data_IF_407511832461
#
_entry.id   IF_407511832461
#
_cell.length_a   1.000
_cell.length_b   1.000
_cell.length_c   1.000
_cell.angle_alpha   90.00
_cell.angle_beta   90.00
_cell.angle_gamma   90.00
#
_symmetry.space_group_name_H-M   'P 1'
#
loop_
_entity.id
_entity.type
_entity.pdbx_description
1 polymer ?
#
# COMPACT_ATOMS: atom_id res chain seq x y z
N UNK A 1 4.81 30.47 -24.40
CA UNK A 1 3.24 29.92 -23.55
C UNK A 1 2.96 28.83 -24.51
N UNK A 2 3.46 27.52 -23.87
CA UNK A 2 3.02 26.05 -24.78
C UNK A 2 1.65 25.71 -24.44
N UNK A 3 0.80 26.15 -25.55
CA UNK A 3 -0.68 25.38 -25.78
C UNK A 3 -0.48 24.05 -25.06
N UNK A 4 -0.84 23.45 -23.98
CA UNK A 4 -1.42 22.27 -23.53
C UNK A 4 -2.44 21.63 -24.98
N UNK A 5 -2.38 20.24 -25.07
CA UNK A 5 -2.74 19.75 -26.03
C UNK A 5 -4.16 19.75 -25.12
N UNK A 6 -5.68 20.03 -24.82
CA UNK A 6 -6.22 19.28 -24.40
C UNK A 6 -6.32 17.75 -24.50
N UNK A 7 -6.36 16.52 -23.81
CA UNK A 7 -6.73 15.03 -24.53
C UNK A 7 -8.32 15.08 -24.47
N UNK A 8 -8.82 14.93 -25.41
CA UNK A 8 -10.59 15.16 -25.65
C UNK A 8 -10.67 13.79 -24.50
N UNK A 9 -11.95 14.38 -23.64
CA UNK A 9 -12.75 13.54 -22.92
C UNK A 9 -13.46 12.34 -23.84
N UNK A 10 -13.03 10.92 -24.22
CA UNK A 10 -13.32 10.23 -24.53
C UNK A 10 -14.91 9.77 -24.16
N UNK A 11 -16.18 10.63 -24.40
CA UNK A 11 -17.55 10.03 -24.23
C UNK A 11 -17.47 8.36 -24.33
N UNK A 12 -17.23 7.64 -23.83
CA UNK A 12 -17.78 5.85 -23.63
C UNK A 12 -19.51 5.67 -23.56
N UNK A 13 -19.39 5.08 -24.64
CA UNK A 13 -20.60 4.45 -24.90
C UNK A 13 -21.00 3.56 -23.58
N UNK A 14 -21.95 3.06 -23.21
CA UNK A 14 -22.43 2.09 -21.98
C UNK A 14 -22.00 0.74 -22.78
N UNK A 15 -21.34 -0.28 -22.29
CA UNK A 15 -21.03 -1.33 -22.64
C UNK A 15 -22.16 -2.04 -23.18
N UNK A 16 -22.41 -2.72 -24.40
CA UNK A 16 -23.27 -3.54 -24.75
C UNK A 16 -22.88 -5.14 -24.10
N UNK A 17 -23.76 -5.82 -23.53
CA UNK A 17 -23.15 -7.24 -23.30
C UNK A 17 -22.91 -8.04 -24.52
N UNK A 18 -21.54 -8.57 -24.74
CA UNK A 18 -20.98 -10.01 -25.81
C UNK A 18 -21.22 -10.60 -25.69
N UNK A 19 -21.39 -11.24 -24.31
CA UNK A 19 -21.17 -12.93 -23.86
C UNK A 19 -19.90 -12.96 -24.16
N UNK A 20 -18.82 -12.12 -23.75
CA UNK A 20 -17.05 -12.57 -23.85
C UNK A 20 -16.84 -13.16 -22.67
N UNK A 21 -16.17 -14.32 -23.05
CA UNK A 21 -15.61 -14.79 -21.94
C UNK A 21 -15.27 -14.17 -20.78
N UNK A 22 -14.29 -12.96 -20.96
CA UNK A 22 -13.94 -11.96 -19.83
C UNK A 22 -14.49 -10.91 -19.65
N UNK A 23 -16.16 -11.18 -20.07
CA UNK A 23 -16.60 -9.54 -19.61
C UNK A 23 -16.96 -10.03 -18.28
N UNK A 24 -17.23 -9.04 -17.27
CA UNK A 24 -17.84 -9.01 -16.02
C UNK A 24 -18.94 -8.42 -15.88
N UNK A 25 -19.48 -10.24 -15.56
CA UNK A 25 -21.32 -10.42 -15.31
C UNK A 25 -21.81 -10.33 -13.90
N UNK A 26 -20.41 -10.59 -12.60
CA UNK A 26 -20.90 -9.89 -11.33
C UNK A 26 -19.96 -8.89 -10.80
N UNK A 27 -20.35 -8.16 -10.15
CA UNK A 27 -20.30 -7.26 -9.47
C UNK A 27 -20.28 -7.25 -7.63
N UNK A 28 -19.48 -7.67 -6.96
CA UNK A 28 -19.52 -7.61 -5.71
C UNK A 28 -18.60 -6.85 -4.85
N UNK A 29 -19.31 -5.75 -3.84
CA UNK A 29 -18.15 -5.86 -2.33
C UNK A 29 -18.68 -5.66 -1.60
N UNK A 30 -17.64 -5.95 -0.62
CA UNK A 30 -17.63 -5.42 1.16
C UNK A 30 -17.13 -4.65 1.52
N UNK A 31 -17.64 -3.64 2.55
CA UNK A 31 -16.91 -2.72 3.45
C UNK A 31 -16.43 -3.62 4.96
N UNK A 32 -15.62 -3.90 5.01
CA UNK A 32 -14.70 -4.53 6.09
C UNK A 32 -14.12 -3.57 7.20
N UNK A 33 -14.27 -4.42 8.57
CA UNK A 33 -13.95 -3.22 9.72
C UNK A 33 -13.13 -4.10 10.37
N UNK A 34 -11.60 -4.07 11.12
CA UNK A 34 -11.08 -5.07 12.41
C UNK A 34 -11.89 -5.01 13.45
N UNK A 35 -11.66 -6.18 14.31
CA UNK A 35 -12.53 -6.05 15.45
C UNK A 35 -11.73 -5.38 16.07
N UNK A 36 -10.60 -5.47 16.33
CA UNK A 36 -9.85 -4.42 17.21
C UNK A 36 -8.88 -3.67 16.89
N UNK A 37 -8.21 -3.64 16.22
CA UNK A 37 -7.51 -1.88 15.60
C UNK A 37 -9.03 -1.10 14.38
N UNK A 38 -9.65 -1.31 14.75
CA UNK A 38 -10.75 -0.58 13.63
C UNK A 38 -10.80 -0.46 12.91
N UNK A 39 -9.40 -1.22 11.85
CA UNK A 39 -8.68 -1.00 10.45
C UNK A 39 -10.12 -1.19 9.45
N UNK A 40 -10.39 -0.12 7.98
CA UNK A 40 -11.44 -0.52 7.25
C UNK A 40 -11.12 -0.68 5.95
N UNK A 41 -11.26 -1.64 5.23
CA UNK A 41 -10.79 -1.39 3.77
C UNK A 41 -11.96 -2.19 2.87
N UNK A 42 -11.93 -2.09 1.71
CA UNK A 42 -12.97 -2.56 1.15
C UNK A 42 -12.74 -3.87 0.17
N UNK A 43 -13.28 -4.55 0.05
CA UNK A 43 -12.93 -5.90 -1.02
C UNK A 43 -13.71 -5.73 -2.05
N UNK A 44 -13.45 -5.90 -3.62
CA UNK A 44 -14.13 -6.06 -4.39
C UNK A 44 -14.12 -7.68 -5.07
N UNK A 45 -14.85 -8.04 -5.56
CA UNK A 45 -15.45 -9.50 -6.60
C UNK A 45 -15.76 -9.14 -7.94
N UNK A 46 -14.86 -9.53 -8.57
CA UNK A 46 -15.36 -9.46 -10.26
C UNK A 46 -15.16 -10.99 -10.06
N UNK A 47 -16.82 -11.24 -11.20
CA UNK A 47 -16.76 -12.53 -11.76
C UNK A 47 -17.18 -12.70 -13.01
N UNK A 48 -16.61 -12.97 -13.88
CA UNK A 48 -16.93 -13.00 -15.75
C UNK A 48 -17.53 -14.19 -16.09
N UNK A 49 -18.42 -13.97 -17.45
CA UNK A 49 -19.02 -15.03 -17.87
C UNK A 49 -18.79 -16.41 -18.16
N UNK A 50 -17.36 -16.49 -17.94
CA UNK A 50 -16.57 -18.04 -18.10
C UNK A 50 -16.88 -18.66 -16.63
N UNK A 51 -17.17 -17.55 -15.12
CA UNK A 51 -17.31 -17.64 -14.13
C UNK A 51 -15.64 -17.58 -13.38
N UNK A 52 -14.82 -17.44 -14.21
CA UNK A 52 -13.63 -16.87 -13.54
C UNK A 52 -13.85 -15.51 -12.59
N UNK A 53 -13.07 -15.63 -11.48
CA UNK A 53 -13.56 -14.93 -10.29
C UNK A 53 -11.88 -14.24 -9.93
N UNK A 54 -12.53 -12.81 -9.70
CA UNK A 54 -10.97 -12.26 -9.20
C UNK A 54 -11.00 -11.25 -8.05
N UNK A 55 -10.30 -11.15 -7.10
CA UNK A 55 -10.57 -10.04 -5.78
C UNK A 55 -9.26 -9.31 -6.08
N UNK A 56 -9.84 -8.00 -5.83
CA UNK A 56 -9.18 -6.91 -5.30
C UNK A 56 -9.29 -6.02 -4.06
N UNK A 57 -8.76 -5.34 -3.42
CA UNK A 57 -8.31 -4.53 -2.31
C UNK A 57 -7.91 -3.09 -2.48
N UNK A 58 -8.94 -2.13 -1.77
CA UNK A 58 -8.82 -1.09 -1.50
C UNK A 58 -8.52 -0.19 -0.54
N UNK A 59 -8.53 0.97 -0.71
CA UNK A 59 -8.93 1.97 0.97
C UNK A 59 -10.70 2.03 1.18
N UNK A 60 -10.70 2.47 2.37
CA UNK A 60 -12.20 2.42 2.50
C UNK A 60 -12.93 3.20 2.04
N UNK A 61 -14.45 3.31 1.69
CA UNK A 61 -15.17 3.25 0.21
C UNK A 61 -16.41 3.56 1.13
N UNK A 62 -17.40 4.82 0.77
CA UNK A 62 -18.85 5.01 0.74
C UNK A 62 -19.52 4.30 0.12
N UNK A 63 -20.63 3.52 0.52
CA UNK A 63 -21.65 2.98 -0.58
C UNK A 63 -22.08 3.42 -1.56
N UNK A 64 -21.94 4.60 -1.94
CA UNK A 64 -22.77 5.72 -3.36
C UNK A 64 -21.35 5.15 -4.31
N UNK A 65 -20.17 5.59 -3.92
CA UNK A 65 -19.13 5.41 -4.61
C UNK A 65 -19.05 3.64 -5.31
N UNK A 66 -19.51 3.06 -3.88
CA UNK A 66 -19.30 1.82 -5.08
C UNK A 66 -20.24 1.20 -5.75
N UNK A 67 -21.60 1.23 -5.67
CA UNK A 67 -22.33 1.86 -6.30
C UNK A 67 -22.48 2.20 -8.24
N UNK A 68 -22.19 3.65 -7.72
CA UNK A 68 -21.76 4.22 -9.13
C UNK A 68 -20.50 3.40 -9.74
N UNK A 69 -19.42 2.97 -9.49
CA UNK A 69 -18.54 1.82 -10.19
C UNK A 69 -19.07 0.70 -10.71
N UNK A 70 -19.91 0.20 -10.00
CA UNK A 70 -20.66 -1.30 -10.34
C UNK A 70 -21.60 -0.65 -11.62
N UNK A 71 -21.84 0.33 -11.73
CA UNK A 71 -22.58 0.66 -12.96
C UNK A 71 -22.26 0.86 -14.29
N UNK A 72 -20.66 1.49 -13.87
CA UNK A 72 -19.30 1.73 -15.18
C UNK A 72 -18.71 0.45 -15.34
N UNK A 73 -18.62 -0.74 -14.50
CA UNK A 73 -17.94 -1.75 -14.87
C UNK A 73 -18.17 -2.98 -15.37
N UNK A 74 -19.84 -3.29 -14.70
CA UNK A 74 -20.59 -4.53 -15.54
C UNK A 74 -20.84 -4.35 -16.97
N UNK A 75 -20.18 -5.00 -17.66
CA UNK A 75 -20.57 -5.31 -18.89
C UNK A 75 -19.20 -5.11 -19.57
N UNK A 76 -17.67 -4.59 -18.96
CA UNK A 76 -17.01 -4.61 -19.23
C UNK A 76 -16.09 -5.71 -19.14
N UNK A 77 -15.24 -5.86 -20.68
CA UNK A 77 -13.76 -6.99 -20.35
C UNK A 77 -12.98 -6.48 -19.44
N UNK A 78 -12.49 -7.79 -18.80
CA UNK A 78 -11.51 -7.20 -17.55
C UNK A 78 -10.13 -7.08 -17.77
N UNK A 79 -10.12 -6.94 -19.43
CA UNK A 79 -8.59 -6.09 -20.62
C UNK A 79 -8.49 -4.70 -20.39
N UNK A 80 -10.41 -4.17 -20.04
CA UNK A 80 -9.87 -2.98 -20.33
C UNK A 80 -9.50 -2.13 -19.07
N UNK A 81 -8.55 -2.20 -18.37
CA UNK A 81 -7.87 -1.54 -17.51
C UNK A 81 -7.71 0.09 -17.51
N UNK A 82 -7.41 0.34 -18.98
CA UNK A 82 -6.92 1.78 -18.67
C UNK A 82 -8.53 2.07 -19.02
N UNK A 83 -9.79 1.59 -19.45
CA UNK A 83 -10.20 2.34 -18.80
C UNK A 83 -11.03 2.39 -17.87
N UNK A 84 -10.79 1.35 -16.84
CA UNK A 84 -11.06 1.05 -15.58
C UNK A 84 -10.16 2.64 -14.87
N UNK A 85 -9.23 2.89 -15.08
CA UNK A 85 -7.95 3.90 -14.27
C UNK A 85 -8.76 5.19 -15.03
N UNK A 86 -9.38 5.34 -16.34
CA UNK A 86 -9.65 6.41 -16.54
C UNK A 86 -11.11 6.83 -15.88
N UNK A 87 -11.92 6.02 -16.13
CA UNK A 87 -13.79 6.29 -15.21
C UNK A 87 -13.31 6.46 -13.60
N UNK A 88 -12.30 5.56 -13.27
CA UNK A 88 -12.62 5.84 -11.73
C UNK A 88 -11.47 6.64 -11.10
N UNK A 89 -11.04 7.71 -11.76
CA UNK A 89 -10.06 8.40 -11.47
C UNK A 89 -10.19 9.09 -10.47
N UNK A 90 -11.61 9.56 -10.17
CA UNK A 90 -12.00 10.68 -9.03
C UNK A 90 -11.86 9.69 -7.67
N UNK A 91 -11.91 8.61 -8.22
CA UNK A 91 -12.15 7.34 -6.53
C UNK A 91 -11.05 6.19 -7.01
N UNK A 92 -9.84 6.74 -6.26
CA UNK A 92 -8.57 6.12 -6.17
C UNK A 92 -8.71 4.93 -5.55
N UNK A 93 -9.63 4.47 -4.32
CA UNK A 93 -9.19 3.34 -3.90
C UNK A 93 -10.38 2.66 -4.81
N UNK A 94 -11.57 3.17 -5.32
CA UNK A 94 -12.16 1.94 -6.43
C UNK A 94 -11.31 1.69 -7.37
N UNK A 95 -10.66 2.21 -7.99
CA UNK A 95 -9.72 2.26 -9.00
C UNK A 95 -8.76 1.51 -8.77
N UNK A 96 -8.12 1.43 -7.57
CA UNK A 96 -7.27 0.23 -6.92
C UNK A 96 -7.85 -0.91 -6.47
N UNK A 97 -9.10 -0.98 -5.95
CA UNK A 97 -9.73 -2.33 -5.84
C UNK A 97 -10.08 -2.90 -6.99
N UNK A 98 -10.72 -1.96 -7.94
CA UNK A 98 -10.78 -3.35 -9.46
C UNK A 98 -10.28 -3.40 -10.04
N UNK A 99 -9.12 -2.68 -10.35
CA UNK A 99 -7.91 -2.65 -11.21
C UNK A 99 -7.32 -4.40 -10.86
N UNK A 100 -6.89 -4.10 -9.67
CA UNK A 100 -6.54 -4.95 -8.81
C UNK A 100 -7.36 -6.43 -9.07
N UNK A 101 -8.71 -6.90 -9.20
CA UNK A 101 -9.55 -7.45 -9.57
C UNK A 101 -9.56 -8.30 -10.81
N UNK A 102 -9.66 -7.13 -11.42
CA UNK A 102 -9.45 -7.54 -13.03
C UNK A 102 -7.63 -8.42 -12.96
N UNK A 103 -6.79 -7.42 -12.68
CA UNK A 103 -5.61 -8.17 -12.48
C UNK A 103 -5.85 -9.88 -12.26
N UNK A 104 -5.98 -9.99 -10.76
CA UNK A 104 -6.66 -11.08 -10.58
C UNK A 104 -7.39 -12.12 -11.33
N UNK A 105 -8.27 -11.68 -11.86
CA UNK A 105 -9.24 -12.47 -12.80
C UNK A 105 -8.74 -12.82 -14.00
N UNK A 106 -7.86 -11.86 -14.74
CA UNK A 106 -7.03 -12.00 -15.93
C UNK A 106 -5.85 -13.20 -15.70
N UNK A 107 -5.00 -12.91 -14.54
CA UNK A 107 -4.15 -13.69 -14.18
C UNK A 107 -4.51 -15.47 -14.06
N UNK A 108 -6.13 -15.46 -13.26
CA UNK A 108 -6.40 -16.96 -12.80
C UNK A 108 -7.17 -17.68 -14.43
N UNK A 109 -7.46 -16.42 -15.42
CA UNK A 109 -8.09 -17.15 -16.44
C UNK A 109 -7.06 -18.08 -17.43
N UNK A 110 -5.84 -17.24 -17.36
CA UNK A 110 -4.65 -18.04 -18.22
C UNK A 110 -3.18 -18.49 -17.29
N UNK A 111 -4.14 -18.88 -15.81
CA UNK A 111 -3.32 -19.56 -15.02
C UNK A 111 -2.01 -19.28 -14.09
N UNK A 112 -1.77 -18.29 -14.19
CA UNK A 112 -0.65 -17.91 -13.91
C UNK A 112 -0.58 -16.92 -13.02
N UNK A 113 0.47 -17.07 -11.95
CA UNK A 113 0.46 -15.58 -10.52
C UNK A 113 0.94 -14.29 -11.37
N UNK A 114 -0.08 -13.30 -10.60
CA UNK A 114 0.03 -11.98 -10.76
C UNK A 114 1.52 -11.57 -11.32
N UNK A 115 2.25 -12.02 -10.33
CA UNK A 115 3.49 -11.37 -10.60
C UNK A 115 4.18 -11.61 -12.18
N UNK A 116 3.73 -13.08 -13.11
CA UNK A 116 4.22 -13.26 -14.11
C UNK A 116 3.65 -12.17 -15.36
N UNK A 117 1.55 -11.95 -14.76
CA UNK A 117 1.49 -11.27 -15.48
C UNK A 117 1.87 -9.18 -15.11
N UNK A 118 2.67 -9.54 -15.02
CA UNK A 118 2.90 -8.04 -14.26
C UNK A 118 4.72 -7.72 -15.30
N UNK A 119 4.85 -9.12 -15.36
CA UNK A 119 6.50 -8.93 -16.07
C UNK A 119 7.34 -9.60 -15.03
N UNK A 120 6.96 -10.01 -14.00
CA UNK A 120 8.00 -10.84 -13.25
C UNK A 120 8.36 -12.35 -13.56
N UNK A 121 9.45 -12.93 -12.74
CA UNK A 121 9.31 -12.54 -11.35
C UNK A 121 11.03 -11.78 -11.43
N UNK A 122 11.67 -10.30 -11.18
CA UNK A 122 12.43 -9.67 -10.84
C UNK A 122 13.52 -10.49 -9.75
N UNK A 123 12.74 -11.12 -8.73
CA UNK A 123 12.95 -11.62 -7.68
C UNK A 123 12.01 -12.73 -6.70
N UNK A 124 12.84 -13.76 -6.36
CA UNK A 124 12.15 -14.92 -5.44
C UNK A 124 11.47 -14.63 -3.96
N UNK A 125 11.92 -13.71 -3.49
CA UNK A 125 11.49 -13.27 -2.26
C UNK A 125 11.33 -11.99 -2.36
N UNK A 126 9.99 -11.33 -1.47
CA UNK A 126 9.90 -10.07 -1.27
C UNK A 126 9.79 -10.01 -0.02
N UNK A 127 10.81 -8.83 0.32
CA UNK A 127 11.11 -7.94 1.24
C UNK A 127 9.89 -7.48 2.21
N UNK A 128 9.53 -7.94 3.14
CA UNK A 128 8.21 -7.17 4.31
C UNK A 128 8.60 -6.41 5.37
N UNK A 129 8.08 -5.26 5.28
CA UNK A 129 8.21 -4.48 6.37
C UNK A 129 7.03 -4.35 7.44
N UNK A 130 7.06 -4.96 8.71
CA UNK A 130 5.75 -4.84 9.64
C UNK A 130 5.82 -3.25 10.23
N UNK A 131 4.40 -3.21 9.70
CA UNK A 131 3.85 -2.10 10.34
C UNK A 131 3.40 -1.77 11.61
N UNK A 132 4.00 -1.52 12.76
CA UNK A 132 3.48 -1.10 13.88
C UNK A 132 2.45 -0.09 14.03
N UNK A 133 1.19 0.14 14.34
CA UNK A 133 0.59 1.24 14.94
C UNK A 133 0.35 2.01 15.97
N UNK A 134 1.44 1.10 17.18
CA UNK A 134 0.87 1.52 18.69
C UNK A 134 1.72 3.05 18.85
N UNK A 135 1.06 3.93 19.36
CA UNK A 135 2.02 5.31 19.64
C UNK A 135 1.67 5.33 20.56
N UNK A 136 1.17 4.52 21.86
CA UNK A 136 1.69 4.43 23.32
C UNK A 136 2.75 3.61 23.40
N UNK A 137 3.88 4.08 24.11
CA UNK A 137 5.08 3.32 24.65
C UNK A 137 5.08 2.18 25.22
N UNK A 138 3.39 2.12 25.95
CA UNK A 138 3.21 1.20 27.01
C UNK A 138 2.40 -0.29 26.22
N UNK A 139 2.13 0.33 25.00
CA UNK A 139 1.24 -0.83 24.19
C UNK A 139 2.69 -1.53 22.84
N UNK A 140 3.76 -0.53 22.74
CA UNK A 140 4.37 -1.08 21.60
C UNK A 140 5.25 -2.35 21.78
N UNK A 141 5.39 -2.80 22.78
CA UNK A 141 6.07 -3.96 23.18
C UNK A 141 5.06 -4.72 21.94
N UNK A 142 3.81 -5.08 22.52
CA UNK A 142 2.99 -6.63 22.25
C UNK A 142 3.15 -6.51 20.51
N UNK A 143 2.77 -5.12 19.61
CA UNK A 143 2.52 -5.55 18.34
C UNK A 143 4.40 -5.62 17.89
N UNK A 144 5.15 -5.26 18.57
CA UNK A 144 6.93 -5.52 17.92
C UNK A 144 6.85 -6.95 18.09
N UNK A 145 6.59 -7.26 19.57
CA UNK A 145 6.58 -9.16 19.62
C UNK A 145 5.98 -10.44 18.66
N UNK A 146 4.72 -9.54 18.16
CA UNK A 146 3.71 -10.40 17.18
C UNK A 146 4.78 -10.71 16.21
N UNK A 147 4.78 -9.46 15.49
CA UNK A 147 5.75 -9.48 14.36
C UNK A 147 6.94 -9.85 14.47
N UNK A 148 8.10 -10.02 15.31
CA UNK A 148 8.90 -11.04 15.19
C UNK A 148 8.73 -12.44 15.50
N UNK A 149 7.64 -12.45 15.88
CA UNK A 149 7.17 -14.29 16.13
C UNK A 149 6.48 -14.99 15.00
N UNK A 150 6.11 -13.66 13.80
CA UNK A 150 5.65 -13.93 12.28
C UNK A 150 7.31 -13.79 11.42
N UNK A 151 8.25 -13.66 11.75
CA UNK A 151 9.56 -14.22 11.03
C UNK A 151 9.99 -12.84 10.24
N UNK A 152 9.17 -11.41 10.69
CA UNK A 152 10.10 -10.01 10.22
C UNK A 152 11.28 -9.49 10.89
N UNK A 153 12.05 -8.80 10.02
CA UNK A 153 12.77 -8.10 10.28
C UNK A 153 13.35 -6.74 10.38
N UNK A 154 12.37 -6.04 9.31
CA UNK A 154 11.98 -4.54 9.55
C UNK A 154 10.74 -4.18 9.70
N UNK A 155 10.82 -3.18 11.09
CA UNK A 155 9.74 -2.35 11.14
C UNK A 155 9.71 -1.28 11.18
N UNK A 156 8.83 -0.22 11.14
CA UNK A 156 7.85 0.87 10.95
C UNK A 156 7.58 1.50 12.62
N UNK A 157 8.47 2.30 12.93
CA UNK A 157 7.53 2.97 14.39
C UNK A 157 7.43 3.99 13.94
N UNK A 158 6.00 4.37 14.91
CA UNK A 158 5.33 5.36 14.38
C UNK A 158 6.12 7.13 15.79
N UNK A 159 6.56 8.16 14.41
CA UNK A 159 7.09 8.77 15.19
C UNK A 159 6.09 9.57 16.74
N UNK A 160 6.93 9.96 17.51
CA UNK A 160 5.74 10.70 18.36
C UNK A 160 5.24 11.55 18.00
N UNK A 161 3.50 12.53 18.36
CA UNK A 161 3.28 13.42 18.27
C UNK A 161 3.88 14.42 18.15
N UNK A 162 3.89 15.47 17.24
CA UNK A 162 4.67 16.95 17.58
C UNK A 162 3.41 17.85 18.61
N UNK A 163 4.18 17.94 19.42
CA UNK A 163 3.04 18.67 20.83
C UNK A 163 3.99 20.09 20.51
N UNK A 164 3.32 21.35 19.71
CA UNK A 164 3.64 22.80 19.67
C UNK A 164 3.95 23.47 20.77
N UNK A 165 3.31 22.94 21.79
CA UNK A 165 3.79 23.53 23.57
C UNK A 165 4.88 22.61 23.88
N UNK A 166 5.41 22.14 23.65
CA UNK A 166 7.09 21.63 23.84
C UNK A 166 7.80 21.84 23.22
N UNK A 167 8.83 22.74 23.84
CA UNK A 167 10.06 23.14 23.34
C UNK A 167 10.62 22.12 22.12
N UNK A 168 11.10 22.25 20.99
CA UNK A 168 11.32 21.27 19.81
C UNK A 168 12.45 20.11 19.89
N UNK A 169 13.75 21.28 20.90
CA UNK A 169 14.95 20.71 21.73
C UNK A 169 14.63 19.20 22.59
N UNK A 170 13.69 19.60 23.27
CA UNK A 170 12.89 18.45 24.24
C UNK A 170 12.11 17.03 23.30
N UNK A 171 11.00 17.68 22.01
CA UNK A 171 10.99 16.73 21.06
C UNK A 171 11.46 15.94 20.82
N UNK A 172 12.50 16.29 20.16
CA UNK A 172 13.96 16.00 19.75
C UNK A 172 14.09 14.52 20.32
N UNK A 173 14.47 15.13 21.34
CA UNK A 173 14.83 14.30 22.74
C UNK A 173 14.43 13.21 23.42
N UNK A 174 12.92 13.62 23.07
CA UNK A 174 11.86 12.62 23.43
C UNK A 174 11.94 10.89 21.84
N UNK A 175 12.53 11.98 20.79
CA UNK A 175 12.47 11.06 20.02
C UNK A 175 13.39 10.06 19.46
N UNK A 176 14.89 10.52 20.26
CA UNK A 176 15.70 9.51 19.73
C UNK A 176 15.99 8.80 21.11
N UNK A 177 15.02 9.03 22.14
CA UNK A 177 14.96 8.19 23.43
C UNK A 177 13.98 7.24 23.01
N UNK A 178 13.03 7.13 22.42
CA UNK A 178 11.87 5.94 21.83
C UNK A 178 12.41 5.42 20.78
N UNK A 179 13.28 6.47 19.67
CA UNK A 179 14.37 5.19 18.67
C UNK A 179 15.03 4.11 19.27
N UNK A 180 16.21 4.94 20.00
CA UNK A 180 16.86 4.03 21.21
C UNK A 180 16.38 2.97 21.47
N UNK A 181 14.89 2.89 22.28
CA UNK A 181 14.53 1.90 23.00
C UNK A 181 14.14 1.06 22.42
N UNK A 182 13.19 1.33 20.87
CA UNK A 182 12.52 0.25 20.20
C UNK A 182 13.67 -0.13 19.42
N UNK A 183 14.88 0.15 18.46
CA UNK A 183 15.89 -0.50 18.45
C UNK A 183 16.49 -1.55 19.45
N UNK A 184 16.66 -1.39 20.53
CA UNK A 184 17.35 -2.02 21.97
C UNK A 184 15.99 -3.21 22.12
N UNK A 185 14.65 -2.90 21.99
CA UNK A 185 13.45 -3.90 22.07
C UNK A 185 13.58 -5.21 20.36
N UNK A 186 13.72 -4.09 19.22
CA UNK A 186 13.92 -5.12 18.20
C UNK A 186 15.40 -6.56 18.24
N UNK A 187 16.21 -5.57 19.03
CA UNK A 187 17.35 -6.85 19.07
C UNK A 187 18.21 -6.73 17.75
N UNK A 188 19.62 -7.53 18.13
CA UNK A 188 20.25 -7.66 16.80
C UNK A 188 19.61 -8.50 15.45
N UNK A 189 19.82 -7.28 14.47
CA UNK A 189 19.04 -7.44 13.21
C UNK A 189 17.90 -6.96 12.76
N UNK A 190 17.54 -6.33 13.82
CA UNK A 190 16.31 -4.95 13.32
C UNK A 190 16.49 -4.42 12.74
N UNK A 191 15.64 -3.86 11.47
CA UNK A 191 15.89 -2.60 10.52
C UNK A 191 14.48 -1.74 10.70
N UNK A 192 15.10 -0.62 10.93
CA UNK A 192 13.72 0.03 11.31
C UNK A 192 13.36 1.21 10.17
N UNK A 193 12.26 1.76 9.99
CA UNK A 193 11.71 3.07 9.22
C UNK A 193 10.71 3.96 10.63
N UNK A 194 11.16 5.36 10.48
CA UNK A 194 10.82 6.03 11.48
C UNK A 194 9.79 6.56 10.51
N UNK A 195 8.28 6.59 11.22
CA UNK A 195 7.12 7.48 10.30
C UNK A 195 6.90 8.47 10.85
N UNK A 196 6.81 9.82 10.41
CA UNK A 196 6.41 10.90 10.45
C UNK A 196 4.68 10.81 10.35
N UNK A 197 4.14 10.25 10.13
CA UNK A 197 2.52 10.27 9.66
C UNK A 197 2.48 11.79 9.26
N UNK A 198 2.94 12.42 8.51
CA UNK A 198 3.08 13.49 7.87
C UNK A 198 2.47 14.70 8.96
N UNK A 199 3.05 14.39 10.30
CA UNK A 199 2.56 15.50 11.50
C UNK A 199 3.09 16.79 11.54
N UNK A 200 4.81 16.49 10.50
CA UNK A 200 5.68 17.40 11.46
C UNK A 200 5.25 18.92 10.76
N UNK A 201 5.68 20.04 10.77
CA UNK A 201 6.83 20.96 9.59
C UNK A 201 7.84 20.80 8.82
N UNK A 202 8.06 21.20 7.63
CA UNK A 202 9.23 21.09 7.19
C UNK A 202 10.84 21.10 8.14
N UNK A 203 10.72 22.29 8.71
CA UNK A 203 11.37 22.78 9.84
C UNK A 203 11.65 22.10 11.09
N UNK A 204 10.59 21.33 11.75
CA UNK A 204 10.71 20.31 12.56
C UNK A 204 11.37 19.18 12.15
N UNK A 205 10.77 18.49 10.90
CA UNK A 205 11.27 17.25 10.14
C UNK A 205 12.84 17.30 9.83
N UNK A 206 13.59 18.33 9.71
CA UNK A 206 14.69 18.88 9.36
C UNK A 206 15.34 18.60 10.46
N UNK A 207 14.75 19.02 11.72
CA UNK A 207 15.89 19.06 13.10
C UNK A 207 16.02 17.67 13.67
N UNK A 208 14.64 17.12 13.07
CA UNK A 208 14.58 15.47 13.54
C UNK A 208 15.54 14.63 12.91
N UNK A 209 15.08 14.55 11.61
CA UNK A 209 16.49 13.91 10.53
C UNK A 209 17.67 14.60 11.06
N UNK A 210 17.95 15.67 10.91
CA UNK A 210 19.82 15.89 11.49
C UNK A 210 19.99 15.24 12.91
N UNK A 211 19.23 15.09 13.35
CA UNK A 211 19.69 14.39 15.30
C UNK A 211 19.52 12.94 15.14
N UNK A 212 18.71 12.25 14.23
CA UNK A 212 19.14 11.07 13.69
C UNK A 212 19.79 10.43 12.74
N UNK A 213 21.11 11.32 12.04
CA UNK A 213 21.76 11.20 10.95
C UNK A 213 22.64 9.90 11.42
N UNK A 214 22.74 9.59 12.46
CA UNK A 214 24.29 8.46 13.36
C UNK A 214 23.29 7.63 13.64
N UNK A 215 21.84 7.24 13.41
CA UNK A 215 21.12 6.08 14.07
C UNK A 215 20.71 5.56 12.36
N UNK A 216 21.07 4.25 12.93
CA UNK A 216 20.79 2.90 11.51
C UNK A 216 19.30 3.23 11.50
N UNK A 217 18.66 4.09 10.22
CA UNK A 217 17.58 3.75 10.16
C UNK A 217 17.34 3.72 8.32
N UNK A 218 16.08 3.14 8.08
CA UNK A 218 16.60 3.02 6.82
C UNK A 218 15.55 3.87 5.82
N UNK A 219 14.96 4.94 6.20
CA UNK A 219 14.18 6.12 6.46
C UNK A 219 13.55 6.59 7.27
N UNK A 220 13.25 7.85 6.84
CA UNK A 220 12.41 8.58 7.54
C UNK A 220 11.05 8.99 6.76
N UNK A 221 9.74 8.24 7.13
CA UNK A 221 8.81 8.23 6.43
C UNK A 221 7.99 9.14 6.50
N UNK A 222 7.52 9.83 5.70
CA UNK A 222 6.38 11.11 5.75
C UNK A 222 6.54 11.97 6.89
N UNK A 223 7.65 12.42 6.38
CA UNK A 223 8.18 13.70 7.48
C UNK A 223 7.34 14.38 7.67
N UNK A 224 7.10 15.27 6.78
CA UNK A 224 5.79 16.34 6.43
C UNK A 224 4.67 16.14 5.50
N UNK A 225 3.36 16.72 6.09
CA UNK A 225 2.36 17.11 4.74
C UNK A 225 2.84 17.98 3.71
N UNK A 226 4.21 18.68 4.17
CA UNK A 226 4.17 20.04 3.25
C UNK A 226 4.94 19.47 1.56
N UNK A 227 4.38 19.19 0.85
CA UNK A 227 4.80 18.38 -0.14
C UNK A 227 5.65 19.49 -1.62
N UNK A 228 5.18 20.85 -1.14
CA UNK A 228 5.63 21.60 -1.82
C UNK A 228 8.07 21.19 -1.99
N UNK A 229 8.94 22.07 -3.17
CA UNK A 229 10.26 21.57 -2.97
C UNK A 229 10.78 22.51 -2.20
N UNK A 230 10.44 23.52 -1.90
CA UNK A 230 10.80 24.45 -0.82
C UNK A 230 10.96 23.82 0.90
N UNK A 231 9.67 23.14 1.27
CA UNK A 231 9.53 22.77 2.23
C UNK A 231 9.94 21.06 1.74
N UNK A 232 10.24 20.21 1.26
CA UNK A 232 10.79 19.22 1.06
C UNK A 232 12.62 19.32 1.19
N UNK A 233 13.05 20.51 0.16
CA UNK A 233 14.70 21.14 0.64
C UNK A 233 14.87 21.79 1.57
N UNK A 234 14.19 22.10 2.30
CA UNK A 234 14.71 21.88 3.98
C UNK A 234 14.97 20.94 4.89
N UNK A 235 14.51 19.56 4.75
CA UNK A 235 14.96 18.70 4.97
C UNK A 235 15.93 17.76 4.45
N UNK A 236 15.84 17.81 2.95
CA UNK A 236 17.11 17.13 2.00
C UNK A 236 18.50 17.90 2.10
N UNK A 237 18.44 19.41 2.55
CA UNK A 237 19.17 19.84 2.52
C UNK A 237 20.47 20.06 4.10
N UNK A 238 19.44 19.77 4.86
CA UNK A 238 19.65 19.95 6.44
C UNK A 238 20.12 18.27 6.83
N UNK A 239 20.02 17.42 6.33
CA UNK A 239 19.95 15.91 6.75
C UNK A 239 19.93 14.99 5.45
N UNK A 240 21.36 14.44 5.83
CA UNK A 240 21.59 12.92 4.51
C UNK A 240 20.42 11.48 4.80
N UNK A 241 19.52 11.55 5.68
CA UNK A 241 18.68 10.51 6.43
C UNK A 241 17.99 10.56 4.49
N UNK A 242 17.95 9.17 4.64
CA UNK A 242 17.03 9.22 3.63
C UNK A 242 15.16 9.33 4.04
N UNK A 243 14.44 9.86 2.92
CA UNK A 243 13.29 10.33 2.75
C UNK A 243 12.19 9.41 2.06
N UNK A 244 11.66 8.55 2.55
CA UNK A 244 10.25 8.02 1.89
C UNK A 244 8.86 8.74 2.14
N UNK A 245 8.29 9.10 1.01
CA UNK A 245 6.91 9.66 0.70
C UNK A 245 6.18 9.12 -0.27
N UNK A 246 4.85 9.88 -0.33
CA UNK A 246 3.88 9.43 -1.57
C UNK A 246 2.60 8.36 -0.85
N UNK A 247 2.74 7.88 0.40
CA UNK A 247 0.98 7.02 0.47
C UNK A 247 -0.15 7.53 0.37
N UNK A 248 -0.25 8.82 0.12
CA UNK A 248 -1.56 9.78 -0.07
C UNK A 248 -1.84 9.77 -1.30
N UNK A 249 -1.01 9.90 -1.97
CA UNK A 249 -0.28 10.30 -3.55
C UNK A 249 -1.26 9.28 -4.69
N UNK A 250 -2.28 9.53 -5.58
CA UNK A 250 -2.90 8.76 -6.35
C UNK A 250 -2.60 9.13 -7.86
N UNK A 251 -2.29 10.75 -7.72
CA UNK A 251 -1.72 11.30 -9.11
C UNK A 251 0.04 11.02 -9.48
N UNK A 252 -0.01 10.77 -10.55
CA UNK A 252 1.27 10.16 -11.09
C UNK A 252 2.24 11.52 -11.46
N UNK A 253 1.57 12.35 -11.63
CA UNK A 253 2.47 13.90 -12.09
C UNK A 253 2.84 14.24 -10.18
N UNK A 254 1.85 13.87 -9.45
CA UNK A 254 2.56 14.55 -7.96
C UNK A 254 4.00 13.53 -7.94
N UNK A 255 3.63 11.86 -8.14
CA UNK A 255 4.81 11.22 -7.82
C UNK A 255 6.52 11.81 -8.65
N UNK A 256 6.30 12.53 -10.20
CA UNK A 256 7.20 12.94 -10.71
C UNK A 256 7.42 14.22 -10.41
N UNK A 257 6.90 14.71 -10.20
CA UNK A 257 7.31 16.34 -9.10
C UNK A 257 8.04 15.87 -8.01
N UNK A 258 7.94 14.87 -7.10
CA UNK A 258 8.89 14.62 -6.01
C UNK A 258 9.90 14.29 -6.60
N UNK A 259 9.81 13.11 -7.66
CA UNK A 259 10.76 12.86 -8.60
C UNK A 259 11.99 13.50 -9.13
N UNK A 260 11.98 14.59 -9.68
CA UNK A 260 12.25 15.87 -10.12
C UNK A 260 12.86 16.83 -9.30
N UNK A 261 12.51 17.01 -7.93
CA UNK A 261 12.92 17.88 -7.14
C UNK A 261 14.24 16.92 -6.23
N UNK A 262 14.20 16.20 -6.57
CA UNK A 262 15.41 15.07 -5.88
C UNK A 262 14.61 15.13 -4.65
N UNK A 263 14.17 15.31 -3.74
CA UNK A 263 13.48 14.64 -2.38
C UNK A 263 13.27 13.64 -1.83
N UNK A 264 13.54 12.89 -2.51
CA UNK A 264 12.77 11.54 -2.03
C UNK A 264 13.48 10.28 -2.08
N UNK A 265 14.08 9.48 -1.94
CA UNK A 265 15.12 8.36 -1.73
C UNK A 265 14.23 7.51 -2.04
N UNK A 266 12.78 6.72 -1.11
CA UNK A 266 11.87 6.17 -1.31
C UNK A 266 10.72 5.79 -1.73
N UNK A 267 9.81 6.21 -2.87
CA UNK A 267 8.10 6.30 -2.92
C UNK A 267 7.86 5.32 -2.08
N UNK A 268 6.37 5.56 -2.04
CA UNK A 268 5.24 5.13 -1.26
C UNK A 268 3.96 5.03 -1.58
N UNK A 269 3.82 4.71 -2.72
CA UNK A 269 2.57 4.52 -3.29
C UNK A 269 1.49 3.68 -2.54
N UNK A 270 0.76 4.16 -1.75
CA UNK A 270 -0.29 3.71 -1.30
C UNK A 270 -1.21 2.79 -1.90
N UNK A 271 -1.55 1.26 -1.53
CA UNK A 271 -1.74 0.01 -2.17
C UNK A 271 -3.05 0.20 -2.14
N UNK A 272 -3.65 0.94 -0.98
CA UNK A 272 -5.50 1.02 -1.02
C UNK A 272 -5.79 2.23 -2.15
N UNK A 273 -4.79 3.11 -2.46
CA UNK A 273 -5.41 4.25 -3.68
C UNK A 273 -4.66 4.32 -4.91
N UNK A 274 -3.33 3.27 -5.23
CA UNK A 274 -3.33 2.95 -6.52
C UNK A 274 -3.11 0.98 -7.05
N UNK A 275 -3.82 0.71 -7.99
CA UNK A 275 -3.47 -0.66 -8.96
C UNK A 275 -2.50 -0.70 -8.69
N UNK A 276 -2.19 -2.03 -8.82
CA UNK A 276 -0.43 -2.66 -9.26
C UNK A 276 -0.40 -2.33 -10.29
N UNK A 277 -0.93 -1.99 -11.19
CA UNK A 277 -0.62 -1.77 -12.78
C UNK A 277 0.01 -0.21 -12.78
N UNK A 278 -0.70 0.71 -12.08
CA UNK A 278 -0.56 2.22 -11.87
C UNK A 278 1.14 1.90 -10.91
N UNK A 279 1.13 1.51 -9.74
CA UNK A 279 2.15 1.54 -9.19
C UNK A 279 3.66 1.22 -10.13
N UNK A 280 3.54 0.14 -10.94
CA UNK A 280 4.27 -0.29 -11.84
C UNK A 280 4.69 0.65 -12.81
N UNK A 281 3.49 1.81 -13.19
CA UNK A 281 3.86 3.12 -13.58
C UNK A 281 4.56 4.10 -13.24
N UNK A 282 4.27 3.90 -11.93
CA UNK A 282 5.31 5.38 -10.66
C UNK A 282 6.43 4.49 -10.74
N UNK A 283 6.73 3.17 -10.83
CA UNK A 283 7.94 2.28 -10.16
C UNK A 283 9.09 2.48 -11.75
N UNK A 284 8.25 2.41 -12.98
CA UNK A 284 9.09 2.73 -14.02
C UNK A 284 9.54 4.27 -13.83
N UNK A 285 8.61 5.47 -13.62
CA UNK A 285 9.45 6.68 -13.51
C UNK A 285 10.37 6.90 -12.52
N UNK A 286 10.53 5.93 -10.96
CA UNK A 286 11.12 5.83 -10.20
C UNK A 286 12.54 5.64 -10.69
N UNK A 287 12.24 4.56 -10.72
CA UNK A 287 13.79 3.88 -12.03
C UNK A 287 14.66 4.19 -12.84
N UNK A 288 13.83 5.22 -13.31
CA UNK A 288 14.89 6.76 -14.45
C UNK A 288 15.39 7.43 -13.17
N UNK A 289 15.31 7.78 -12.18
CA UNK A 289 15.99 8.63 -11.32
C UNK A 289 16.90 7.51 -10.14
N UNK A 290 16.88 6.41 -10.16
CA UNK A 290 17.40 5.55 -9.01
C UNK A 290 16.86 5.78 -7.64
N UNK A 291 15.17 5.90 -7.78
CA UNK A 291 14.56 5.97 -6.48
C UNK A 291 13.91 4.49 -6.48
N UNK A 292 13.95 3.94 -4.76
CA UNK A 292 13.46 2.67 -4.58
C UNK A 292 11.68 3.59 -4.47
N UNK A 293 11.37 2.06 -4.67
CA UNK A 293 9.77 1.64 -3.90
C UNK A 293 9.67 0.74 -3.41
N UNK A 294 8.63 1.48 -2.60
CA UNK A 294 8.16 0.34 -1.04
C UNK A 294 6.91 0.50 -0.92
N UNK A 295 5.50 0.01 -1.62
CA UNK A 295 4.56 0.02 -1.73
C UNK A 295 4.41 -0.27 -0.32
N UNK A 296 3.46 1.51 0.39
CA UNK A 296 2.46 1.73 1.13
C UNK A 296 0.72 0.68 1.53
N UNK A 297 0.63 -0.04 2.89
CA UNK A 297 -0.09 -0.65 2.78
C UNK A 297 -0.31 -0.28 4.37
N UNK A 298 -1.84 -0.36 4.46
CA UNK A 298 -2.40 -0.23 6.04
C UNK A 298 -3.75 -0.96 5.57
N UNK A 299 -4.42 -1.61 4.69
CA UNK A 299 -5.33 -2.09 4.55
C UNK A 299 -5.06 -3.69 4.78
N UNK A 300 -5.90 -4.51 4.21
CA UNK A 300 -6.45 -6.53 4.52
C UNK A 300 -5.14 -6.82 4.02
N UNK A 301 -5.43 -8.36 4.48
CA UNK A 301 -4.26 -9.11 3.42
C UNK A 301 -4.84 -9.74 2.36
N UNK A 302 -5.85 -9.24 1.08
CA UNK A 302 -5.70 -8.92 -0.09
C UNK A 302 -4.89 -8.14 -0.35
N UNK A 303 -4.90 -6.88 -0.47
CA UNK A 303 -3.72 -6.02 -0.58
C UNK A 303 -2.24 -6.42 0.15
N UNK A 304 -2.13 -6.97 1.38
CA UNK A 304 -1.04 -7.01 1.49
C UNK A 304 -0.51 -8.28 0.50
N UNK A 305 -0.69 -9.22 -0.15
CA UNK A 305 -0.38 -10.08 -0.90
C UNK A 305 -0.50 -10.18 -2.42
N UNK A 306 -1.26 -8.80 -2.39
CA UNK A 306 -1.39 -7.94 -3.65
C UNK A 306 0.14 -7.24 -4.03
N UNK A 307 0.79 -6.64 -3.41
CA UNK A 307 2.06 -5.88 -2.71
C UNK A 307 2.92 -7.12 -2.82
N UNK A 308 2.94 -7.90 -2.13
CA UNK A 308 4.30 -9.07 -2.88
C UNK A 308 4.40 -9.76 -3.59
N UNK A 309 3.08 -9.76 -4.69
CA UNK A 309 3.27 -10.26 -6.03
C UNK A 309 3.76 -8.66 -6.83
N UNK A 310 3.57 -7.81 -6.76
CA UNK A 310 3.90 -6.40 -7.40
C UNK A 310 5.58 -6.26 -7.17
N UNK A 311 5.97 -6.63 -5.64
CA UNK A 311 7.13 -6.34 -5.40
C UNK A 311 8.15 -7.17 -5.89
N UNK A 312 7.41 -8.76 -6.26
CA UNK A 312 8.22 -9.59 -7.48
C UNK A 312 8.31 -9.33 -8.76
N UNK A 313 7.60 -8.40 -9.17
CA UNK A 313 7.96 -7.78 -10.63
C UNK A 313 8.43 -6.35 -10.82
N UNK A 314 8.43 -5.93 -9.71
CA UNK A 314 9.38 -4.16 -9.70
C UNK A 314 11.25 -4.60 -9.81
N UNK A 315 11.78 -4.15 -11.03
CA UNK A 315 13.61 -4.22 -10.37
C UNK A 315 13.66 -3.12 -9.09
N UNK A 316 13.10 -2.23 -8.93
CA UNK A 316 13.57 -1.31 -7.99
C UNK A 316 12.72 -1.52 -6.91
N UNK A 317 11.58 -2.12 -6.34
CA UNK A 317 11.34 -2.65 -4.83
C UNK A 317 12.41 -3.15 -4.12
N UNK A 318 12.14 -2.07 -2.69
CA UNK A 318 13.12 -2.20 -1.53
C UNK A 318 12.09 -3.27 -0.96
N UNK A 319 11.03 -2.77 -0.14
CA UNK A 319 10.05 -3.86 0.53
C UNK A 319 8.40 -2.96 0.57
N UNK A 320 7.79 -3.83 1.07
CA UNK A 320 6.36 -3.70 1.33
C UNK A 320 5.84 -4.35 2.66
N UNK A 321 4.98 -2.99 3.09
CA UNK A 321 4.15 -2.79 3.93
C UNK A 321 3.66 -3.78 4.56
N UNK A 322 3.30 -4.41 5.77
CA UNK A 322 2.01 -5.75 5.90
C UNK A 322 1.97 -5.36 7.61
N UNK A 323 0.41 -4.95 7.58
CA UNK A 323 0.10 -4.15 8.45
C UNK A 323 0.09 -5.36 9.87
N UNK A 324 0.31 -5.17 11.16
CA UNK A 324 0.46 -6.36 12.04
C UNK A 324 -0.99 -5.96 12.39
N UNK A 325 -1.50 -7.31 12.69
CA UNK A 325 -2.96 -7.15 13.92
C UNK A 325 -2.68 -7.02 14.97
N UNK A 326 -3.60 -6.42 15.11
CA UNK A 326 -3.52 -5.62 16.99
C UNK A 326 -3.70 -6.75 18.12
N UNK A 327 -4.55 -7.53 17.83
CA UNK A 327 -4.62 -8.80 18.48
C UNK A 327 -4.69 -10.44 17.84
N UNK A 328 -5.66 -10.99 18.41
CA UNK A 328 -5.72 -12.26 17.86
C UNK A 328 -6.71 -12.79 17.35
N UNK A 329 -8.05 -11.83 17.53
CA UNK A 329 -9.24 -11.37 16.65
C UNK A 329 -8.90 -11.00 15.02
N UNK A 330 -8.16 -10.26 15.48
CA UNK A 330 -7.90 -9.64 13.99
C UNK A 330 -7.17 -10.45 12.93
N UNK A 331 -6.24 -10.69 13.59
CA UNK A 331 -5.02 -12.37 13.38
C UNK A 331 -6.37 -12.80 12.45
N UNK A 332 -7.22 -13.46 13.47
CA UNK A 332 -7.73 -14.29 13.10
C UNK A 332 -8.67 -13.94 11.83
N UNK A 333 -9.45 -12.86 12.25
CA UNK A 333 -10.34 -12.46 10.56
C UNK A 333 -9.70 -12.45 9.31
N UNK A 334 -8.16 -12.25 9.54
CA UNK A 334 -7.72 -12.37 8.28
C UNK A 334 -6.72 -13.33 7.72
N UNK A 335 -6.81 -14.38 8.41
CA UNK A 335 -6.67 -15.43 8.18
C UNK A 335 -7.85 -16.58 7.48
N UNK A 336 -8.88 -15.92 8.14
CA UNK A 336 -10.18 -16.62 7.67
C UNK A 336 -10.45 -16.32 6.49
N UNK A 337 -10.60 -14.17 6.74
CA UNK A 337 -10.56 -14.08 4.70
C UNK A 337 -9.59 -14.39 3.42
N UNK A 338 -8.76 -14.96 4.04
CA UNK A 338 -7.22 -15.74 3.02
C UNK A 338 -7.59 -17.41 3.13
N UNK A 339 -8.37 -17.82 3.59
CA UNK A 339 -8.44 -19.16 3.87
C UNK A 339 -7.38 -20.09 4.57
N UNK A 340 -7.21 -19.25 5.45
CA UNK A 340 -5.61 -19.95 6.44
C UNK A 340 -4.28 -19.54 5.64
N UNK A 341 -4.07 -18.83 4.72
CA UNK A 341 -2.91 -18.16 4.32
C UNK A 341 -2.40 -17.22 5.54
N UNK A 342 -1.14 -17.19 5.92
CA UNK A 342 -1.06 -15.87 6.82
C UNK A 342 -0.01 -14.99 5.93
N UNK A 343 -0.26 -13.74 6.48
CA UNK A 343 0.64 -12.51 6.22
C UNK A 343 2.60 -13.06 7.06
N UNK A 344 3.18 -14.03 6.96
CA UNK A 344 4.09 -13.97 7.81
C UNK A 344 5.49 -13.93 7.02
N UNK A 345 6.47 -13.49 7.75
CA UNK A 345 7.80 -13.74 6.84
C UNK A 345 8.73 -14.81 7.50
N UNK A 346 9.82 -15.18 6.07
CA UNK A 346 10.74 -16.06 6.54
C UNK A 346 11.72 -14.81 6.38
N UNK A 347 12.32 -15.52 7.74
CA UNK A 347 13.83 -14.34 7.78
C UNK A 347 13.43 -12.62 7.10
N UNK A 348 12.44 -12.12 7.42
CA UNK A 348 12.01 -10.82 6.73
C UNK A 348 11.36 -10.72 5.73
N UNK A 349 11.12 -12.06 4.62
CA UNK A 349 10.96 -12.01 3.25
C UNK A 349 9.60 -13.03 3.40
N UNK A 350 8.64 -12.60 2.32
CA UNK A 350 7.61 -13.41 1.74
C UNK A 350 8.31 -14.33 0.36
N UNK A 351 7.95 -15.74 0.84
CA UNK A 351 8.30 -16.64 -0.27
C UNK A 351 7.10 -16.30 -1.41
N UNK A 352 7.37 -16.35 -2.59
CA UNK A 352 6.28 -15.95 -3.76
C UNK A 352 5.93 -17.57 -4.08
N UNK A 353 4.72 -17.33 -3.90
CA UNK A 353 3.32 -18.65 -3.94
C UNK A 353 3.41 -18.89 -5.76
N UNK A 354 3.61 -19.75 -6.32
CA UNK A 354 3.79 -20.29 -7.55
C UNK A 354 2.34 -20.85 -7.95
N UNK A 355 1.38 -20.01 -7.78
CA UNK A 355 -0.81 -20.33 -7.97
C UNK A 355 -0.60 -19.39 -8.65
N UNK A 356 -2.27 -19.64 -9.65
CA UNK A 356 -2.86 -18.68 -10.23
C UNK A 356 -3.60 -17.65 -9.77
N UNK A 357 -3.38 -16.12 -10.04
CA UNK A 357 -4.03 -15.72 -9.42
C UNK A 357 -2.83 -14.38 -8.03
N UNK A 358 -3.69 -14.28 -6.75
CA UNK A 358 -3.03 -13.88 -6.01
C UNK A 358 -2.20 -15.11 -5.23
N UNK A 359 -2.79 -16.29 -5.60
CA UNK A 359 -1.96 -17.73 -4.97
C UNK A 359 -3.19 -18.14 -3.89
N UNK A 360 -3.77 -17.79 -3.49
CA UNK A 360 -4.98 -18.09 -2.24
C UNK A 360 -6.11 -18.00 -3.16
N UNK A 361 -7.36 -18.79 -2.13
CA UNK A 361 -8.61 -18.24 -2.39
C UNK A 361 -8.60 -17.71 -1.04
N UNK A 362 -9.96 -16.83 -1.65
CA UNK A 362 -10.49 -15.63 -0.63
C UNK A 362 -12.28 -16.35 -0.09
N UNK A 363 -12.41 -16.52 1.27
CA UNK A 363 -13.29 -16.88 1.72
C UNK A 363 -14.44 -16.12 1.65
N UNK A 364 -15.47 -16.30 0.68
CA UNK A 364 -16.91 -15.64 0.75
C UNK A 364 -17.43 -15.27 2.00
N UNK A 365 -17.38 -16.41 3.05
CA UNK A 365 -18.17 -16.76 4.00
C UNK A 365 -17.67 -15.87 4.75
N UNK A 366 -16.33 -15.47 4.73
CA UNK A 366 -15.74 -14.82 5.99
C UNK A 366 -16.09 -13.38 5.78
N UNK A 367 -15.54 -12.65 4.47
CA UNK A 367 -16.63 -11.58 3.85
C UNK A 367 -17.76 -11.50 4.22
N UNK A 368 -18.87 -12.18 3.75
CA UNK A 368 -19.55 -11.80 4.60
C UNK A 368 -20.23 -11.84 5.99
N UNK A 369 -19.61 -12.58 6.48
CA UNK A 369 -19.53 -12.52 8.43
C UNK A 369 -18.93 -10.71 8.95
N UNK A 370 -17.60 -10.81 8.29
CA UNK A 370 -16.83 -9.35 8.89
C UNK A 370 -17.16 -7.83 8.05
N UNK A 371 -18.48 -7.74 7.10
CA UNK A 371 -19.13 -7.17 6.67
C UNK A 371 -19.89 -6.18 7.06
N UNK A 372 -19.48 -4.93 7.46
CA UNK A 372 -20.50 -3.82 7.78
C UNK A 372 -21.32 -3.85 7.05
N UNK A 373 -21.24 -3.72 5.56
CA UNK A 373 -21.84 -3.26 4.42
C UNK A 373 -21.84 -4.44 3.01
N UNK A 374 -22.34 -5.28 3.00
CA UNK A 374 -22.10 -5.97 1.16
C UNK A 374 -22.81 -5.01 0.46
N UNK A 375 -22.59 -5.14 -1.08
CA UNK A 375 -22.94 -3.76 -2.25
C UNK A 375 -23.11 -5.11 -3.14
#
# INVERSE_FOLDING_TARGET
MKRRLTIPQVAFAPPQSTGHPLEIAQFRAWRLKEPVSGRRYTVVELQSHSGETGYGEGGPLPAAEIVAARAAILGRRATESEFVRAHLAGIPAMEAAVGNAMLDLLSKSRKVPIYQFLGGPTRFKARLLARLESTDEASAPAPLERAKRQGFRAFTMPALQRDAMIPLQEYVDRVRARVARMQSMGGAGAEWVLDGAAAMTPGDAATVAKALEKVHLIWFDEPTGVLTTDGLAKITDESVMPIGLGRNIHDISAFQDLLRNGSVNVLRPGLGLNSLTKIKRIAALAETHYVAVAPYHEGGPIGAMAGVHLAAALANSYAVDVPVPADDRDAAMRAELTSGNKEAAEDGFAVLMNRPGLGFEVNRKALDAYSEERI
#
